data_IF_292720490868
#
_entry.id   IF_292720490868
#
_cell.length_a   1.000
_cell.length_b   1.000
_cell.length_c   1.000
_cell.angle_alpha   90.00
_cell.angle_beta   90.00
_cell.angle_gamma   90.00
#
_symmetry.space_group_name_H-M   'P 1'
#
loop_
_entity.id
_entity.type
_entity.pdbx_description
1 polymer ?
#
# COMPACT_ATOMS: atom_id res chain seq x y z
N UNK A 1 44.24 -19.13 42.56
CA UNK A 1 44.12 -19.27 41.20
C UNK A 1 42.54 -19.95 40.77
N UNK A 2 42.65 -18.97 40.08
CA UNK A 2 40.78 -19.76 39.35
C UNK A 2 40.40 -20.79 39.18
N UNK A 3 39.00 -21.13 39.82
CA UNK A 3 37.83 -21.20 38.12
C UNK A 3 36.49 -20.75 38.78
N UNK A 4 35.53 -20.17 38.60
CA UNK A 4 34.18 -20.53 39.07
C UNK A 4 33.77 -20.20 37.71
N UNK A 5 33.54 -21.55 37.49
CA UNK A 5 32.40 -21.76 36.05
C UNK A 5 30.94 -21.15 36.52
N UNK A 6 30.49 -19.81 36.04
CA UNK A 6 29.53 -19.39 35.80
C UNK A 6 28.46 -20.09 34.67
N UNK A 7 28.29 -21.39 34.80
CA UNK A 7 26.79 -21.64 33.78
C UNK A 7 25.93 -20.99 33.35
N UNK A 8 25.75 -20.90 32.02
CA UNK A 8 24.85 -19.53 31.75
C UNK A 8 23.53 -20.45 32.09
N UNK A 9 22.98 -19.65 33.08
CA UNK A 9 21.36 -20.29 33.28
C UNK A 9 20.59 -19.36 32.40
N UNK A 10 20.58 -19.63 30.59
CA UNK A 10 19.47 -18.79 30.12
C UNK A 10 18.17 -19.16 30.36
N UNK A 11 17.60 -18.37 31.72
CA UNK A 11 15.95 -18.45 31.56
C UNK A 11 14.83 -17.95 30.18
N UNK A 12 14.88 -18.94 29.69
CA UNK A 12 13.83 -19.43 28.64
C UNK A 12 12.60 -18.08 29.19
N UNK A 13 11.97 -16.87 29.28
CA UNK A 13 11.08 -16.04 29.80
C UNK A 13 9.62 -16.67 28.94
N UNK A 14 8.69 -17.29 28.66
CA UNK A 14 7.63 -17.42 27.78
C UNK A 14 6.33 -16.06 28.09
N UNK A 15 6.83 -14.95 27.71
CA UNK A 15 6.13 -14.32 28.17
C UNK A 15 4.55 -14.31 27.51
N UNK A 16 3.51 -15.13 28.29
CA UNK A 16 2.44 -15.75 27.75
C UNK A 16 1.19 -14.61 28.66
N UNK A 17 1.54 -13.23 28.90
CA UNK A 17 0.58 -12.05 29.81
C UNK A 17 0.63 -11.00 29.05
N UNK A 18 -0.16 -10.38 28.67
CA UNK A 18 -0.37 -9.22 28.13
C UNK A 18 0.56 -8.03 29.30
N UNK A 19 1.85 -7.48 28.95
CA UNK A 19 1.93 -6.29 30.24
C UNK A 19 1.30 -5.18 29.73
N UNK A 20 0.59 -4.88 30.77
CA UNK A 20 0.00 -3.26 30.90
C UNK A 20 0.87 -2.29 31.87
N UNK A 21 1.82 -1.86 31.26
CA UNK A 21 3.18 -0.77 31.81
C UNK A 21 4.24 -0.44 30.42
N UNK A 22 4.13 -0.85 29.33
CA UNK A 22 5.14 -0.33 28.40
C UNK A 22 4.71 1.26 27.88
N UNK A 23 5.67 2.02 28.85
CA UNK A 23 6.17 3.26 28.13
C UNK A 23 7.38 3.13 26.94
N UNK A 24 6.75 2.36 25.73
CA UNK A 24 7.24 1.55 24.56
C UNK A 24 6.24 2.10 24.01
N UNK A 25 6.47 2.98 22.69
CA UNK A 25 6.30 3.24 21.25
C UNK A 25 5.37 2.28 21.03
N UNK A 26 4.29 1.76 20.72
CA UNK A 26 3.43 0.35 20.07
C UNK A 26 4.50 0.54 18.65
N UNK A 27 5.65 -0.10 18.70
CA UNK A 27 5.83 -0.41 16.92
C UNK A 27 5.45 -1.49 16.68
N UNK A 28 4.73 -2.56 17.54
CA UNK A 28 4.51 -3.32 16.39
C UNK A 28 3.22 -3.21 15.43
N UNK A 29 2.54 -2.34 15.49
CA UNK A 29 1.10 -1.90 15.01
C UNK A 29 2.12 -0.97 13.71
N UNK A 30 2.41 -0.17 13.93
CA UNK A 30 2.95 1.09 13.12
C UNK A 30 3.25 0.74 11.43
N UNK A 31 4.29 -0.33 11.82
CA UNK A 31 4.68 -1.06 10.49
C UNK A 31 4.01 -1.67 9.88
N UNK A 32 3.28 -2.27 10.20
CA UNK A 32 2.02 -3.18 9.58
C UNK A 32 1.25 -2.99 8.67
N UNK A 33 0.69 -1.59 9.55
CA UNK A 33 -0.56 -0.75 8.74
C UNK A 33 0.53 -0.01 7.56
N UNK A 34 2.18 0.79 7.25
CA UNK A 34 2.52 1.62 6.95
C UNK A 34 2.97 0.36 5.84
N UNK A 35 3.41 -0.91 6.11
CA UNK A 35 3.71 -2.01 4.53
C UNK A 35 1.86 -2.30 4.00
N UNK A 36 0.80 -2.62 4.88
CA UNK A 36 -0.32 -2.94 3.85
C UNK A 36 -0.60 -1.91 3.06
N UNK A 37 -0.52 -0.67 3.47
CA UNK A 37 -0.95 0.55 2.64
C UNK A 37 0.01 0.76 1.39
N UNK A 38 1.28 0.45 1.77
CA UNK A 38 2.22 0.34 0.58
C UNK A 38 1.65 -0.73 -0.49
N UNK A 39 2.00 -2.05 0.31
CA UNK A 39 1.07 -3.17 -0.93
C UNK A 39 -0.27 -2.98 -1.34
N UNK A 40 -1.26 -2.60 -0.80
CA UNK A 40 -2.31 -1.95 -1.32
C UNK A 40 -2.15 -0.95 -2.54
N UNK A 41 -1.29 0.08 -2.71
CA UNK A 41 -0.95 0.93 -3.35
C UNK A 41 -0.46 0.53 -4.07
N UNK A 42 0.52 -0.48 -4.37
CA UNK A 42 0.85 -1.07 -5.11
C UNK A 42 0.22 -1.91 -6.38
N UNK A 43 -0.75 -2.67 -5.49
CA UNK A 43 -1.87 -3.76 -6.43
C UNK A 43 -2.52 -2.22 -7.29
N UNK A 44 -3.12 -0.88 -6.40
CA UNK A 44 -4.00 -0.28 -6.55
C UNK A 44 -3.34 0.36 -8.37
N UNK A 45 -1.70 0.60 -8.21
CA UNK A 45 -1.10 1.03 -9.39
C UNK A 45 -1.06 -0.07 -10.50
N UNK A 46 -0.84 -1.21 -10.08
CA UNK A 46 -0.26 -2.73 -11.22
C UNK A 46 -1.89 -2.76 -11.66
N UNK A 47 -3.22 -2.86 -11.15
CA UNK A 47 -4.41 -3.39 -11.64
C UNK A 47 -4.64 -2.07 -12.38
N UNK A 48 -4.30 -0.71 -12.32
CA UNK A 48 -4.86 0.58 -12.91
C UNK A 48 -3.77 0.05 -14.16
N UNK A 49 -2.83 -0.01 -14.24
CA UNK A 49 -1.44 -0.19 -15.52
C UNK A 49 -2.04 -1.42 -16.22
N UNK A 50 -2.49 -2.06 -15.96
CA UNK A 50 -2.84 -3.64 -16.58
C UNK A 50 -4.32 -2.84 -17.06
N UNK A 51 -5.48 -2.39 -16.99
CA UNK A 51 -6.62 -2.36 -17.27
C UNK A 51 -6.31 -1.23 -18.28
N UNK A 52 -5.02 0.37 -18.29
CA UNK A 52 -4.89 0.97 -19.36
C UNK A 52 -4.39 0.03 -20.38
N UNK A 53 -2.90 -0.77 -20.10
CA UNK A 53 -2.56 -1.44 -21.41
C UNK A 53 -4.09 -2.03 -22.02
N UNK A 54 -5.04 -2.88 -21.56
CA UNK A 54 -5.79 -3.75 -21.87
C UNK A 54 -6.88 -2.50 -22.83
N UNK A 55 -7.01 -1.51 -22.27
CA UNK A 55 -7.73 -0.06 -22.99
C UNK A 55 -6.93 0.10 -24.48
N UNK A 56 -5.74 0.18 -24.13
CA UNK A 56 -4.82 0.57 -25.42
C UNK A 56 -4.73 -0.56 -26.66
N UNK A 57 -4.50 -1.65 -25.98
CA UNK A 57 -4.66 -2.63 -27.04
C UNK A 57 -5.49 -2.27 -27.43
N UNK A 58 -6.64 -2.61 -27.53
CA UNK A 58 -8.34 -2.19 -27.75
C UNK A 58 -8.62 -0.35 -28.34
N UNK A 59 -7.99 0.17 -28.36
CA UNK A 59 -8.51 1.58 -28.35
C UNK A 59 -7.21 2.48 -27.93
N UNK A 60 -5.91 2.25 -28.70
CA UNK A 60 -4.72 3.24 -28.63
C UNK A 60 -5.20 4.99 -28.71
N UNK A 61 -6.03 5.46 -29.05
CA UNK A 61 -6.22 6.93 -29.28
C UNK A 61 -7.52 7.11 -28.04
N UNK A 62 -7.19 6.24 -26.76
CA UNK A 62 -7.83 6.52 -25.42
C UNK A 62 -7.94 7.98 -25.11
N UNK A 63 -8.56 8.94 -24.68
CA UNK A 63 -8.73 10.20 -24.30
C UNK A 63 -7.90 9.58 -22.50
N UNK A 64 -7.56 10.53 -21.56
CA UNK A 64 -7.56 10.15 -20.48
C UNK A 64 -8.99 9.99 -19.64
N UNK A 65 -10.02 10.68 -20.10
CA UNK A 65 -11.25 10.64 -19.37
C UNK A 65 -11.86 9.46 -19.32
N UNK A 66 -11.77 8.74 -21.28
CA UNK A 66 -11.77 7.35 -21.30
C UNK A 66 -11.03 6.09 -20.92
N UNK A 67 -10.11 6.74 -20.34
CA UNK A 67 -8.61 5.74 -19.43
C UNK A 67 -9.56 5.64 -17.97
N UNK A 68 -9.76 6.47 -17.62
CA UNK A 68 -10.57 6.98 -16.04
C UNK A 68 -11.90 6.34 -16.39
N UNK A 69 -12.83 6.21 -17.11
CA UNK A 69 -14.16 5.82 -17.23
C UNK A 69 -14.30 4.08 -17.13
N UNK A 70 -13.12 3.51 -18.21
CA UNK A 70 -12.74 2.31 -18.51
C UNK A 70 -12.72 1.75 -17.00
N UNK A 71 -11.23 1.95 -16.00
CA UNK A 71 -10.38 1.67 -15.11
C UNK A 71 -11.91 2.11 -13.88
N UNK A 72 -12.69 3.20 -13.66
CA UNK A 72 -13.85 2.80 -13.07
C UNK A 72 -14.93 2.16 -13.28
N UNK A 73 -14.97 1.73 -14.24
CA UNK A 73 -16.28 0.62 -14.96
C UNK A 73 -15.44 -1.26 -14.42
N UNK A 74 -14.25 -0.79 -14.68
CA UNK A 74 -13.41 -2.37 -14.28
C UNK A 74 -13.25 -2.41 -13.00
N UNK A 75 -13.22 -1.98 -12.30
CA UNK A 75 -12.65 -2.19 -10.52
C UNK A 75 -13.81 -2.05 -9.67
N UNK A 76 -14.30 -2.89 -9.52
CA UNK A 76 -15.03 -3.00 -8.36
C UNK A 76 -15.16 -2.40 -7.46
N UNK A 77 -16.29 -1.91 -7.20
CA UNK A 77 -16.55 -0.65 -5.83
C UNK A 77 -15.89 -0.91 -4.35
N UNK A 78 -15.82 -2.08 -4.17
CA UNK A 78 -15.20 -2.13 -2.59
C UNK A 78 -13.23 -2.35 -2.85
N UNK A 79 -13.31 -2.30 -3.88
CA UNK A 79 -11.85 -2.25 -4.39
C UNK A 79 -11.00 -0.86 -4.37
N UNK A 80 -11.91 -0.43 -5.14
CA UNK A 80 -12.21 1.30 -4.96
C UNK A 80 -11.78 1.95 -4.18
N UNK A 81 -13.04 1.55 -2.70
CA UNK A 81 -12.65 1.78 -1.54
C UNK A 81 -11.32 1.44 -0.92
N UNK A 82 -11.11 0.54 -1.22
CA UNK A 82 -10.19 0.23 -0.45
C UNK A 82 -8.48 0.66 -1.03
N UNK A 83 -8.55 1.18 -2.05
CA UNK A 83 -7.13 1.50 -2.96
C UNK A 83 -7.21 3.56 -1.91
N UNK A 84 -8.53 3.90 -2.04
CA UNK A 84 -9.27 4.90 -1.60
C UNK A 84 -8.69 5.31 -0.12
N UNK A 85 -8.46 4.29 0.42
CA UNK A 85 -8.37 3.81 1.86
C UNK A 85 -6.72 4.25 2.24
N UNK A 86 -5.49 3.78 1.51
CA UNK A 86 -4.29 3.52 0.77
C UNK A 86 -3.67 5.01 0.57
N UNK A 87 -4.55 5.70 0.06
CA UNK A 87 -4.13 7.06 -0.53
C UNK A 87 -4.05 8.02 0.83
N UNK A 88 -2.85 7.65 1.62
CA UNK A 88 -2.18 8.30 2.33
C UNK A 88 -1.70 9.61 1.73
N UNK A 89 -1.23 10.90 2.90
CA UNK A 89 -0.42 11.70 2.53
C UNK A 89 1.12 10.81 1.94
N UNK A 90 1.58 11.37 0.65
CA UNK A 90 2.54 10.82 0.00
C UNK A 90 2.35 9.50 -0.93
N UNK A 91 0.86 9.59 -0.94
CA UNK A 91 1.13 8.18 -1.91
C UNK A 91 1.26 8.20 -3.66
N UNK A 92 1.47 9.67 -3.84
CA UNK A 92 1.69 10.06 -5.60
C UNK A 92 3.11 9.46 -5.46
N UNK A 93 4.06 10.11 -4.52
CA UNK A 93 5.33 9.70 -4.51
C UNK A 93 5.78 8.10 -4.56
N UNK A 94 4.87 7.52 -3.76
CA UNK A 94 4.68 6.03 -3.47
C UNK A 94 4.36 5.53 -4.55
N UNK A 95 3.15 6.09 -5.57
CA UNK A 95 3.11 5.50 -6.79
C UNK A 95 4.15 5.42 -7.77
N UNK A 96 4.98 6.86 -8.01
CA UNK A 96 6.31 6.83 -8.15
C UNK A 96 7.16 6.14 -8.42
N UNK A 97 7.30 5.45 -6.82
CA UNK A 97 8.30 4.56 -6.87
C UNK A 97 7.83 2.81 -7.64
N UNK A 98 6.60 2.87 -7.18
CA UNK A 98 5.98 1.63 -7.89
C UNK A 98 5.93 1.48 -8.95
N UNK A 99 5.67 2.60 -10.04
CA UNK A 99 5.70 2.73 -11.40
C UNK A 99 6.37 3.23 -12.12
N UNK A 100 7.44 2.84 -12.66
CA UNK A 100 8.22 3.62 -13.05
C UNK A 100 8.40 3.80 -14.73
N UNK A 101 7.17 3.87 -15.01
CA UNK A 101 6.59 4.14 -16.52
C UNK A 101 5.67 5.08 -16.98
N UNK A 102 5.35 5.31 -18.20
CA UNK A 102 4.66 6.46 -18.36
C UNK A 102 2.88 6.43 -18.07
N UNK A 103 2.74 5.06 -17.56
CA UNK A 103 1.86 4.95 -16.60
C UNK A 103 1.33 5.69 -15.52
N UNK A 104 2.15 6.51 -14.93
CA UNK A 104 2.51 7.02 -13.55
C UNK A 104 1.55 8.19 -13.38
N UNK A 105 1.32 8.76 -14.29
CA UNK A 105 1.06 10.07 -14.64
C UNK A 105 -0.77 9.89 -14.88
N UNK A 106 -0.99 8.88 -15.83
CA UNK A 106 -2.40 8.82 -15.63
C UNK A 106 -2.95 7.92 -14.61
N UNK A 107 -2.31 6.83 -13.58
CA UNK A 107 -2.72 6.24 -12.61
C UNK A 107 -2.45 7.12 -11.42
N UNK A 108 -2.26 8.64 -10.71
CA UNK A 108 -2.01 9.41 -10.41
C UNK A 108 -3.42 9.77 -10.81
N UNK A 109 -3.36 10.46 -12.07
CA UNK A 109 -5.24 11.56 -12.78
C UNK A 109 -5.82 10.69 -12.09
N UNK A 110 -5.90 9.50 -12.27
CA UNK A 110 -7.24 8.38 -12.47
C UNK A 110 -7.84 8.39 -10.59
N UNK A 111 -6.62 7.76 -9.42
CA UNK A 111 -6.78 7.32 -7.84
C UNK A 111 -7.15 9.53 -7.70
N UNK A 112 -6.54 10.30 -8.40
CA UNK A 112 -6.68 11.60 -7.85
C UNK A 112 -8.32 12.29 -8.18
N UNK A 113 -8.81 11.92 -9.67
CA UNK A 113 -10.54 11.52 -10.31
C UNK A 113 -11.18 10.86 -9.01
N UNK A 114 -11.04 9.81 -8.64
CA UNK A 114 -12.03 9.20 -7.45
C UNK A 114 -11.63 9.69 -6.34
N UNK A 115 -10.55 10.65 -5.82
CA UNK A 115 -10.30 11.08 -4.44
C UNK A 115 -11.05 12.79 -4.81
N UNK A 116 -11.32 12.93 -5.37
CA UNK A 116 -12.17 13.80 -5.77
C UNK A 116 -13.49 14.00 -6.23
N UNK A 117 -14.41 12.92 -6.85
CA UNK A 117 -15.42 12.51 -7.07
C UNK A 117 -15.86 12.16 -5.61
N UNK A 118 -15.06 11.35 -4.41
CA UNK A 118 -15.73 10.58 -3.09
C UNK A 118 -15.88 11.77 -2.32
N UNK A 119 -16.09 13.55 -2.52
CA UNK A 119 -15.73 14.55 -1.96
C UNK A 119 -17.54 15.83 -2.32
#
# INVERSE_FOLDING_TARGET
MNSNQNDSVEVQQNFHSSVYGVAGKVAGNQNIFVSEQRQTLAEAAQEIQELLKQLEASNPVANEVQKAEFVQTAIAPERKKRFLSALNSGWKEAIKEILDNPYVNVTIAILEGWKNTSG
#
